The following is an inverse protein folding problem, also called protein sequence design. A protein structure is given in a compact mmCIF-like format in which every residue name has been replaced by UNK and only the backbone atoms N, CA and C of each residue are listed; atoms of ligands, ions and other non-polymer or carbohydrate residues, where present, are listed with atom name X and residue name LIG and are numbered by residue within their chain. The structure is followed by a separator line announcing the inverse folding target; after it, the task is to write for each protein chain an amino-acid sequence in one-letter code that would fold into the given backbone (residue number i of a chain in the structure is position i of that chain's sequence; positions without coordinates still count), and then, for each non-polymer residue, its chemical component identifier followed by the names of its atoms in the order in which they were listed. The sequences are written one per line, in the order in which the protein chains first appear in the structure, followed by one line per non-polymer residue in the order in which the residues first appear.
data_IF_947755334333
#
_entry.id   IF_947755334333
#
_cell.length_a   1.000
_cell.length_b   1.000
_cell.length_c   1.000
_cell.angle_alpha   90.00
_cell.angle_beta   90.00
_cell.angle_gamma   90.00
#
_symmetry.space_group_name_H-M   'P 1'
#
loop_
_entity.id
_entity.type
_entity.pdbx_description
1 polymer ?
#
# COMPACT_ATOMS: atom_id res chain seq x y z
N UNK A 1 57.79 -71.72 -31.87
CA UNK A 1 56.98 -71.10 -30.31
C UNK A 1 57.47 -69.34 -30.01
N UNK A 2 58.36 -68.84 -30.36
CA UNK A 2 58.72 -67.63 -30.39
C UNK A 2 57.54 -66.50 -31.36
N UNK A 3 57.74 -67.07 -32.60
CA UNK A 3 56.56 -66.06 -33.40
C UNK A 3 54.92 -66.10 -32.65
N UNK A 4 54.53 -67.26 -32.37
CA UNK A 4 53.60 -67.11 -31.85
C UNK A 4 52.87 -66.56 -30.50
N UNK A 5 53.91 -66.60 -29.48
CA UNK A 5 53.75 -65.52 -27.98
C UNK A 5 53.85 -64.22 -28.51
N UNK A 6 54.58 -63.73 -29.74
CA UNK A 6 54.89 -62.44 -30.12
C UNK A 6 53.71 -61.93 -30.38
N UNK A 7 52.90 -62.87 -31.56
CA UNK A 7 51.53 -62.28 -31.92
C UNK A 7 50.24 -62.28 -30.81
N UNK A 8 50.53 -63.05 -29.98
CA UNK A 8 49.93 -63.02 -28.94
C UNK A 8 49.62 -61.59 -27.84
N UNK A 9 50.64 -61.28 -27.67
CA UNK A 9 51.02 -60.28 -26.99
C UNK A 9 50.65 -59.20 -27.96
N UNK A 10 50.88 -58.66 -28.95
CA UNK A 10 50.17 -57.56 -29.87
C UNK A 10 48.88 -57.56 -29.86
N UNK A 11 47.87 -58.54 -29.88
CA UNK A 11 46.89 -59.21 -29.99
C UNK A 11 46.38 -58.31 -28.79
N UNK A 12 46.68 -58.79 -27.47
CA UNK A 12 46.38 -58.45 -26.42
C UNK A 12 46.14 -57.30 -26.11
N UNK A 13 47.57 -56.37 -26.45
CA UNK A 13 47.79 -54.74 -26.03
C UNK A 13 46.84 -54.13 -27.39
N UNK A 14 46.23 -54.33 -28.44
CA UNK A 14 45.48 -54.05 -29.30
C UNK A 14 44.26 -53.93 -28.77
N UNK A 15 43.68 -55.22 -27.92
CA UNK A 15 42.42 -55.04 -27.03
C UNK A 15 42.33 -54.18 -26.25
N UNK A 16 43.46 -54.09 -25.62
CA UNK A 16 43.62 -53.72 -23.97
C UNK A 16 43.50 -52.00 -24.18
N UNK A 17 44.13 -51.42 -25.51
CA UNK A 17 44.04 -50.24 -25.96
C UNK A 17 42.51 -49.86 -26.80
N UNK A 18 42.06 -50.53 -27.21
CA UNK A 18 40.12 -50.46 -27.55
C UNK A 18 39.46 -50.29 -26.08
N UNK A 19 39.61 -51.22 -25.26
CA UNK A 19 38.94 -51.26 -24.22
C UNK A 19 39.17 -50.07 -23.11
N UNK A 20 40.62 -49.13 -23.03
CA UNK A 20 40.77 -48.21 -22.67
C UNK A 20 39.82 -47.02 -23.24
N UNK A 21 40.50 -47.14 -24.50
CA UNK A 21 39.49 -46.17 -25.13
C UNK A 21 37.82 -46.27 -25.04
N UNK A 22 36.88 -47.08 -25.19
CA UNK A 22 35.63 -47.46 -24.92
C UNK A 22 35.07 -47.09 -23.59
N UNK A 23 36.18 -47.30 -22.13
CA UNK A 23 36.07 -46.63 -21.27
C UNK A 23 36.02 -45.13 -21.15
N UNK A 24 36.78 -44.57 -21.49
CA UNK A 24 37.41 -43.36 -21.55
C UNK A 24 36.21 -42.72 -22.07
N UNK A 25 35.34 -43.23 -23.14
CA UNK A 25 34.39 -42.90 -24.08
C UNK A 25 33.37 -42.69 -22.89
N UNK A 26 32.82 -44.01 -22.51
CA UNK A 26 31.97 -44.12 -21.85
C UNK A 26 31.98 -43.31 -19.98
N UNK A 27 32.80 -42.83 -19.77
CA UNK A 27 32.61 -42.10 -18.26
C UNK A 27 32.64 -40.47 -18.99
N UNK A 28 32.59 -40.20 -20.17
CA UNK A 28 32.77 -39.23 -21.05
C UNK A 28 31.25 -38.76 -21.17
N UNK A 29 30.60 -40.04 -21.57
CA UNK A 29 28.89 -40.11 -21.75
C UNK A 29 28.07 -39.66 -20.74
N UNK A 30 28.46 -40.02 -19.56
CA UNK A 30 27.96 -39.94 -18.35
C UNK A 30 28.40 -38.66 -17.47
N UNK A 31 29.33 -38.23 -17.55
CA UNK A 31 29.49 -36.26 -17.37
C UNK A 31 28.51 -35.39 -18.29
N UNK A 32 27.95 -36.22 -19.04
CA UNK A 32 27.24 -35.32 -20.18
C UNK A 32 25.56 -35.47 -19.71
N UNK A 33 25.04 -36.18 -19.37
CA UNK A 33 23.83 -36.43 -18.22
C UNK A 33 23.45 -35.89 -17.44
N UNK A 34 24.49 -35.44 -16.63
CA UNK A 34 24.23 -34.64 -15.41
C UNK A 34 23.83 -32.59 -15.90
N UNK A 35 23.37 -32.54 -17.02
CA UNK A 35 22.96 -31.69 -17.77
C UNK A 35 22.02 -31.23 -17.86
N UNK A 36 21.05 -32.58 -18.17
CA UNK A 36 19.75 -32.26 -18.68
C UNK A 36 18.87 -32.17 -17.26
N UNK A 37 18.92 -31.85 -16.03
CA UNK A 37 17.64 -31.72 -15.29
C UNK A 37 17.65 -30.91 -14.22
N UNK A 38 16.87 -30.23 -13.51
CA UNK A 38 16.36 -28.88 -13.01
C UNK A 38 17.89 -28.99 -11.94
N UNK A 39 18.35 -27.58 -11.98
CA UNK A 39 19.70 -27.08 -10.77
C UNK A 39 18.77 -26.78 -9.80
N UNK A 40 19.30 -27.71 -8.55
CA UNK A 40 19.05 -27.87 -6.92
C UNK A 40 19.91 -26.81 -6.66
N UNK A 41 20.22 -25.95 -5.65
CA UNK A 41 21.30 -25.27 -4.85
C UNK A 41 20.44 -25.23 -3.85
N UNK A 42 20.80 -25.93 -2.30
CA UNK A 42 20.44 -26.67 -1.17
C UNK A 42 19.28 -27.44 -1.17
N UNK A 43 19.24 -27.92 -2.02
CA UNK A 43 18.14 -29.15 -2.39
C UNK A 43 18.43 -29.95 -3.58
N UNK A 44 18.02 -31.26 -2.88
CA UNK A 44 18.50 -32.65 -3.54
C UNK A 44 17.28 -32.76 -4.57
N UNK A 45 15.74 -32.15 -3.74
CA UNK A 45 14.79 -32.43 -5.12
C UNK A 45 13.88 -31.00 -4.87
N UNK A 46 14.39 -30.35 -5.84
CA UNK A 46 14.15 -29.82 -6.70
C UNK A 46 12.91 -29.40 -7.00
N UNK A 47 11.97 -28.20 -6.97
CA UNK A 47 10.23 -28.46 -7.69
C UNK A 47 10.31 -28.90 -8.82
N UNK A 48 9.08 -29.38 -8.88
CA UNK A 48 9.17 -29.91 -10.57
C UNK A 48 8.98 -29.66 -11.94
N UNK A 49 8.11 -28.09 -11.67
CA UNK A 49 8.23 -27.29 -12.36
C UNK A 49 9.47 -26.12 -12.44
N UNK A 50 10.44 -26.34 -11.78
CA UNK A 50 11.34 -25.07 -11.62
C UNK A 50 12.75 -25.27 -12.55
N UNK A 51 13.68 -25.26 -13.60
CA UNK A 51 14.52 -25.19 -13.63
C UNK A 51 15.77 -25.20 -12.93
N UNK A 52 15.18 -24.07 -12.19
CA UNK A 52 16.38 -23.50 -10.70
C UNK A 52 15.65 -23.69 -9.40
N UNK A 53 16.04 -23.88 -8.80
CA UNK A 53 15.47 -23.95 -7.24
C UNK A 53 16.26 -23.65 -6.12
N UNK A 54 16.51 -23.16 -5.37
CA UNK A 54 17.36 -22.42 -4.45
C UNK A 54 16.57 -22.18 -3.02
N UNK A 55 17.04 -23.30 -2.46
CA UNK A 55 16.63 -23.32 -0.86
C UNK A 55 17.65 -23.14 0.07
N UNK A 56 17.36 -21.99 0.91
CA UNK A 56 18.34 -21.92 2.24
C UNK A 56 17.23 -21.15 2.95
N UNK A 57 17.89 -21.36 4.48
CA UNK A 57 17.23 -20.38 5.71
C UNK A 57 17.98 -19.64 6.14
N UNK A 58 19.15 -19.16 5.44
CA UNK A 58 19.52 -18.02 6.38
C UNK A 58 20.63 -17.31 5.01
N UNK A 59 20.35 -17.10 3.65
CA UNK A 59 21.13 -17.03 2.29
C UNK A 59 19.70 -16.39 1.45
N UNK A 60 20.36 -14.97 0.87
CA UNK A 60 20.02 -14.54 0.02
C UNK A 60 20.50 -14.50 -1.38
N UNK A 61 19.56 -14.57 -2.74
CA UNK A 61 20.40 -14.28 -3.75
C UNK A 61 20.23 -12.94 -3.93
N UNK A 62 21.51 -12.55 -4.55
CA UNK A 62 22.36 -11.78 -4.95
C UNK A 62 21.81 -11.49 -6.73
N UNK A 63 21.08 -10.69 -7.42
CA UNK A 63 21.17 -10.64 -8.51
C UNK A 63 22.64 -10.23 -9.31
N UNK A 64 22.43 -10.49 -10.83
CA UNK A 64 22.95 -9.16 -11.58
C UNK A 64 23.23 -8.20 -11.23
N UNK A 65 24.49 -6.93 -11.13
CA UNK A 65 24.31 -6.07 -10.64
C UNK A 65 24.91 -5.07 -11.86
N UNK A 66 24.01 -4.32 -12.33
CA UNK A 66 24.52 -3.31 -13.25
C UNK A 66 24.17 -1.76 -12.99
N UNK A 67 24.70 -0.88 -14.00
CA UNK A 67 24.55 0.56 -13.95
C UNK A 67 23.66 1.02 -15.42
N UNK A 68 22.40 0.64 -15.24
CA UNK A 68 21.44 1.19 -16.56
C UNK A 68 22.04 2.68 -16.65
N UNK A 69 21.75 3.11 -17.71
CA UNK A 69 21.91 4.40 -17.98
C UNK A 69 20.11 5.56 -18.04
N UNK A 70 19.11 4.50 -18.27
CA UNK A 70 18.05 4.64 -18.42
C UNK A 70 17.10 3.86 -18.73
N UNK A 71 15.64 3.37 -18.14
CA UNK A 71 15.07 2.35 -18.11
C UNK A 71 14.82 2.26 -19.78
N UNK A 72 14.92 2.53 -20.97
CA UNK A 72 15.00 1.82 -22.24
C UNK A 72 16.17 1.54 -22.73
N UNK A 73 17.81 1.36 -21.68
CA UNK A 73 19.08 0.79 -21.93
C UNK A 73 18.82 -0.49 -22.65
N UNK A 74 19.58 -1.11 -23.06
CA UNK A 74 19.68 -1.96 -24.32
C UNK A 74 21.29 -2.27 -24.30
N UNK A 75 22.20 -1.58 -23.60
CA UNK A 75 23.28 -1.80 -23.96
C UNK A 75 24.38 -2.47 -22.72
N UNK A 76 23.72 -2.35 -21.23
CA UNK A 76 24.78 -2.21 -20.63
C UNK A 76 24.50 -3.72 -20.03
N UNK A 77 22.93 -4.26 -20.65
CA UNK A 77 23.00 -5.98 -20.72
C UNK A 77 22.34 -5.94 -22.27
N UNK A 78 23.36 -6.49 -22.83
CA UNK A 78 22.92 -6.93 -24.63
C UNK A 78 21.96 -8.14 -24.67
N UNK A 79 21.28 -7.94 -25.75
CA UNK A 79 19.89 -8.58 -25.93
C UNK A 79 18.95 -9.04 -24.80
N UNK A 80 18.45 -8.01 -23.82
CA UNK A 80 17.37 -8.53 -22.83
C UNK A 80 16.29 -9.11 -23.21
N UNK A 81 16.25 -10.48 -22.44
CA UNK A 81 14.77 -11.10 -22.47
C UNK A 81 13.92 -10.96 -21.71
N UNK A 82 12.63 -10.67 -22.07
CA UNK A 82 11.72 -10.61 -21.10
C UNK A 82 11.68 -11.45 -19.69
N UNK A 83 11.40 -10.82 -18.39
CA UNK A 83 11.42 -11.66 -17.70
C UNK A 83 12.89 -11.47 -16.83
N UNK A 84 14.00 -11.28 -17.62
CA UNK A 84 15.04 -10.80 -17.25
C UNK A 84 15.05 -9.79 -15.36
N UNK A 85 15.94 -10.28 -14.70
CA UNK A 85 15.83 -9.79 -13.59
C UNK A 85 17.37 -9.30 -13.08
N UNK A 86 17.65 -7.51 -12.64
CA UNK A 86 18.44 -7.37 -12.46
C UNK A 86 18.45 -6.56 -11.62
N UNK A 87 19.82 -5.56 -10.11
CA UNK A 87 19.78 -4.88 -9.68
C UNK A 87 20.77 -4.11 -10.00
N UNK A 88 19.51 -3.20 -10.50
CA UNK A 88 20.54 -1.79 -10.94
C UNK A 88 20.91 -0.72 -9.62
N UNK A 89 22.31 -0.25 -9.90
CA UNK A 89 23.13 1.09 -8.64
C UNK A 89 23.03 2.15 -9.40
N UNK A 90 22.52 2.21 -10.45
CA UNK A 90 23.11 3.39 -11.21
C UNK A 90 21.55 4.83 -10.34
N UNK A 91 22.11 5.59 -10.66
CA UNK A 91 20.42 6.98 -10.80
C UNK A 91 20.90 7.33 -11.84
N UNK A 92 19.83 7.18 -12.72
CA UNK A 92 20.22 7.98 -14.65
C UNK A 92 19.33 8.18 -15.10
N UNK A 93 19.47 8.99 -16.52
CA UNK A 93 17.58 8.99 -17.34
C UNK A 93 17.56 10.22 -16.56
N UNK A 94 15.89 11.01 -17.91
CA UNK A 94 15.29 11.89 -17.01
C UNK A 94 14.04 11.29 -17.47
N UNK A 95 12.68 11.92 -16.62
CA UNK A 95 11.32 11.94 -16.98
C UNK A 95 10.84 10.81 -16.98
N UNK A 96 10.07 10.06 -17.39
CA UNK A 96 9.70 8.64 -17.45
C UNK A 96 10.81 7.51 -17.88
N UNK A 97 12.34 7.71 -18.50
CA UNK A 97 12.91 7.25 -18.32
C UNK A 97 14.01 7.03 -17.24
N UNK A 98 13.69 7.96 -15.90
CA UNK A 98 14.68 7.91 -15.06
C UNK A 98 14.53 6.36 -14.17
N UNK A 99 15.85 6.15 -13.65
CA UNK A 99 15.96 4.74 -12.83
C UNK A 99 17.02 5.35 -11.65
N UNK A 100 16.57 4.38 -10.81
CA UNK A 100 16.57 5.02 -9.51
C UNK A 100 17.73 3.44 -8.91
N UNK A 101 17.99 3.17 -7.85
CA UNK A 101 18.83 2.12 -6.97
C UNK A 101 17.83 0.94 -7.22
N UNK A 102 18.13 -0.05 -7.67
CA UNK A 102 16.65 -0.85 -7.16
C UNK A 102 16.60 -2.34 -7.77
N UNK A 103 16.14 -3.19 -7.46
CA UNK A 103 15.67 -4.54 -8.22
C UNK A 103 14.81 -4.20 -9.94
N UNK A 104 15.30 -4.75 -11.17
CA UNK A 104 14.43 -4.26 -12.37
C UNK A 104 14.26 -5.36 -13.22
N UNK A 105 12.81 -5.55 -14.05
CA UNK A 105 12.30 -6.83 -14.72
C UNK A 105 12.83 -6.05 -15.80
N UNK A 106 13.33 -6.62 -16.88
CA UNK A 106 13.09 -6.14 -18.37
C UNK A 106 11.47 -6.81 -18.82
N UNK A 107 10.31 -5.93 -19.43
CA UNK A 107 9.18 -5.92 -19.77
C UNK A 107 9.04 -6.18 -21.24
N UNK A 108 10.36 -6.53 -21.85
CA UNK A 108 10.42 -6.60 -23.77
C UNK A 108 10.48 -5.81 -24.09
N UNK A 109 10.11 -4.39 -23.70
CA UNK A 109 10.53 -2.69 -24.16
C UNK A 109 11.38 -2.44 -23.48
N UNK A 110 11.50 -2.08 -21.95
CA UNK A 110 12.24 -1.15 -20.91
C UNK A 110 11.91 -2.04 -19.77
N UNK A 111 13.33 -1.67 -18.69
CA UNK A 111 13.47 -2.13 -17.31
C UNK A 111 12.61 -1.38 -16.53
N UNK A 112 11.91 -1.99 -16.00
CA UNK A 112 10.51 -1.99 -14.87
C UNK A 112 11.74 -1.70 -13.56
N UNK A 113 11.10 -0.83 -12.81
CA UNK A 113 11.52 -0.95 -11.04
C UNK A 113 10.61 -2.31 -10.50
N UNK A 114 10.62 -2.80 -9.51
CA UNK A 114 9.98 -3.92 -9.02
C UNK A 114 9.67 -2.69 -7.71
N UNK A 115 8.69 -2.17 -7.55
CA UNK A 115 8.37 -1.59 -6.57
C UNK A 115 7.87 -2.28 -5.24
N UNK A 116 8.78 -1.53 -4.18
CA UNK A 116 8.75 -1.89 -2.28
C UNK A 116 7.19 -1.48 -2.04
N UNK A 117 6.67 -2.02 -0.98
CA UNK A 117 5.75 -1.45 0.03
C UNK A 117 5.42 -0.13 0.38
N UNK A 118 7.18 0.51 0.63
CA UNK A 118 7.34 1.79 0.78
C UNK A 118 6.79 2.60 -0.45
N UNK A 119 7.62 2.48 -1.54
CA UNK A 119 7.12 2.96 -2.83
C UNK A 119 5.78 2.69 -3.47
N UNK A 120 4.85 2.02 -2.94
CA UNK A 120 3.55 2.05 -3.36
C UNK A 120 3.10 2.85 -2.80
N UNK A 121 2.82 2.86 -1.06
CA UNK A 121 2.63 3.65 -0.25
C UNK A 121 2.76 4.74 -0.61
N UNK A 122 3.77 5.81 -1.12
CA UNK A 122 4.32 7.17 -1.61
C UNK A 122 4.18 7.56 -2.56
N UNK A 123 3.73 6.45 -3.93
CA UNK A 123 2.81 7.15 -5.15
C UNK A 123 1.27 6.84 -5.22
N UNK A 124 0.93 6.33 -4.02
CA UNK A 124 -1.26 5.30 -4.07
C UNK A 124 -1.55 6.64 -3.72
N UNK A 125 -1.58 7.78 -2.78
CA UNK A 125 -1.67 9.26 -2.28
C UNK A 125 -1.45 10.33 -3.66
N UNK A 126 -0.69 10.40 -4.65
CA UNK A 126 -0.88 10.97 -5.33
C UNK A 126 -1.95 10.57 -6.63
N UNK A 127 -2.36 9.46 -6.91
CA UNK A 127 -3.24 9.14 -7.45
C UNK A 127 -5.00 9.89 -6.99
N UNK A 128 -5.58 10.40 -7.41
CA UNK A 128 -6.96 11.41 -7.39
C UNK A 128 -8.18 10.71 -6.86
N UNK A 129 -7.82 9.75 -6.04
CA UNK A 129 -9.12 9.60 -4.94
C UNK A 129 -9.50 10.10 -4.28
N UNK A 130 -10.72 10.71 -4.60
CA UNK A 130 -11.50 11.51 -3.84
C UNK A 130 -11.73 10.87 -2.17
N UNK A 131 -11.52 10.28 -1.30
CA UNK A 131 -11.27 9.31 -0.36
C UNK A 131 -11.24 10.69 0.53
N UNK A 132 -12.24 10.15 2.02
CA UNK A 132 -12.30 11.28 2.95
C UNK A 132 -11.08 10.48 4.11
N UNK A 133 -10.14 11.66 4.19
CA UNK A 133 -9.33 11.16 5.27
C UNK A 133 -9.74 11.66 6.81
N UNK A 134 -10.77 11.73 7.05
CA UNK A 134 -11.51 11.63 7.87
C UNK A 134 -12.96 11.25 7.88
N UNK A 135 -13.47 10.00 8.58
CA UNK A 135 -14.48 9.59 8.44
C UNK A 135 -15.36 9.33 9.89
N UNK A 136 -16.51 9.53 10.43
CA UNK A 136 -16.27 9.26 11.70
C UNK A 136 -17.92 9.55 12.30
N UNK A 137 -18.69 8.30 12.57
CA UNK A 137 -20.07 7.94 13.26
C UNK A 137 -19.76 7.55 14.56
N UNK A 138 -21.66 7.53 15.06
CA UNK A 138 -22.31 7.30 16.16
C UNK A 138 -21.52 8.13 17.35
N UNK A 139 -22.26 8.01 18.63
CA UNK A 139 -21.50 8.74 20.20
C UNK A 139 -22.12 7.74 20.84
N UNK A 140 -21.42 7.59 21.85
CA UNK A 140 -21.80 7.06 23.38
C UNK A 140 -22.93 7.50 23.84
N UNK A 141 -22.44 8.67 23.37
CA UNK A 141 -23.50 9.72 24.62
C UNK A 141 -24.99 9.94 24.11
N UNK A 142 -25.50 8.68 24.59
CA UNK A 142 -27.40 9.40 24.68
C UNK A 142 -28.06 9.82 25.47
N UNK A 143 -26.89 11.04 26.29
CA UNK A 143 -27.31 11.98 27.10
C UNK A 143 -27.95 13.12 26.55
N UNK A 144 -29.21 13.59 27.44
CA UNK A 144 -29.97 14.65 27.52
C UNK A 144 -28.91 15.97 27.60
N UNK A 145 -28.64 16.57 26.34
CA UNK A 145 -27.81 17.90 26.19
C UNK A 145 -29.01 19.10 26.98
N UNK A 146 -28.55 20.01 27.64
CA UNK A 146 -29.31 20.73 28.26
C UNK A 146 -29.75 22.38 27.54
N UNK A 147 -30.72 22.58 27.59
CA UNK A 147 -31.12 23.90 26.81
C UNK A 147 -30.11 25.13 26.83
N UNK A 148 -29.57 25.85 25.61
CA UNK A 148 -28.67 26.44 26.11
C UNK A 148 -27.12 26.05 26.08
N UNK A 149 -26.92 24.87 26.20
CA UNK A 149 -25.65 24.24 26.30
C UNK A 149 -25.09 24.45 24.87
N UNK A 150 -23.76 23.97 25.19
CA UNK A 150 -22.28 24.20 23.98
C UNK A 150 -21.91 22.94 23.69
N UNK A 151 -21.87 22.15 22.97
CA UNK A 151 -21.46 20.58 23.47
C UNK A 151 -20.37 20.38 21.86
N UNK A 152 -19.48 19.83 21.98
CA UNK A 152 -18.41 19.47 20.92
C UNK A 152 -19.35 17.40 21.11
N UNK A 153 -19.14 17.58 19.71
CA UNK A 153 -19.14 15.78 18.92
C UNK A 153 -18.22 15.28 19.09
N UNK A 154 -18.80 13.88 20.06
CA UNK A 154 -17.35 12.86 19.95
C UNK A 154 -18.26 11.67 19.29
N UNK A 155 -17.00 10.55 18.75
CA UNK A 155 -17.56 9.95 17.98
C UNK A 155 -16.80 8.18 18.38
N UNK A 156 -17.32 7.12 18.57
CA UNK A 156 -16.95 6.19 18.96
C UNK A 156 -16.17 4.96 17.71
N UNK A 157 -17.31 5.45 16.65
CA UNK A 157 -16.55 4.66 15.57
C UNK A 157 -16.28 5.60 14.66
N UNK A 158 -14.74 5.18 14.71
CA UNK A 158 -13.29 5.82 13.59
C UNK A 158 -13.74 4.99 11.81
N UNK A 159 -14.10 5.26 10.92
CA UNK A 159 -13.89 4.40 9.64
C UNK A 159 -12.73 5.06 8.28
N UNK A 160 -12.29 6.42 8.51
CA UNK A 160 -10.75 6.67 8.33
C UNK A 160 -10.08 7.13 8.71
N UNK A 161 -9.39 7.65 9.00
CA UNK A 161 -8.24 8.12 9.72
C UNK A 161 -6.86 8.20 8.98
N UNK A 162 -6.74 8.78 7.66
CA UNK A 162 -5.57 8.64 7.00
C UNK A 162 -5.72 9.30 5.63
N UNK A 163 -4.51 10.47 5.97
CA UNK A 163 -3.18 10.40 7.17
C UNK A 163 -3.64 10.57 8.47
N UNK A 164 -2.81 9.80 9.56
CA UNK A 164 -3.38 9.81 10.97
C UNK A 164 -3.30 11.34 11.50
N UNK A 165 -4.37 11.41 12.15
CA UNK A 165 -4.70 13.22 12.47
C UNK A 165 -6.23 13.13 13.66
N UNK A 166 -6.65 11.73 13.40
CA UNK A 166 -7.94 11.65 14.40
C UNK A 166 -7.59 12.38 15.80
N UNK A 167 -7.90 12.86 16.59
CA UNK A 167 -7.74 13.17 17.85
C UNK A 167 -8.68 12.63 18.96
N UNK A 168 -9.06 12.72 20.10
CA UNK A 168 -10.34 12.62 21.37
C UNK A 168 -9.45 12.08 22.54
N UNK A 169 -10.46 11.67 23.38
CA UNK A 169 -10.10 11.20 24.38
C UNK A 169 -10.34 9.63 24.61
N UNK A 170 -9.57 8.40 24.96
CA UNK A 170 -9.82 7.33 25.23
C UNK A 170 -10.36 6.58 23.56
N UNK A 171 -11.29 5.96 23.86
CA UNK A 171 -11.69 5.01 22.48
C UNK A 171 -12.91 6.00 21.85
N UNK A 172 -12.55 7.12 21.93
CA UNK A 172 -13.64 8.28 21.55
C UNK A 172 -12.86 9.43 20.56
N UNK A 173 -13.65 10.22 19.45
CA UNK A 173 -12.54 10.83 18.44
C UNK A 173 -13.50 12.23 18.38
N UNK A 174 -13.18 13.33 18.61
CA UNK A 174 -13.18 14.98 18.82
C UNK A 174 -13.10 16.02 17.60
N UNK A 175 -11.86 15.61 17.05
CA UNK A 175 -11.67 16.55 15.97
C UNK A 175 -10.28 16.05 14.86
N UNK A 176 -10.12 15.99 14.21
CA UNK A 176 -8.68 15.53 13.15
C UNK A 176 -8.39 17.14 12.72
N UNK A 177 -6.62 16.30 13.10
CA UNK A 177 -5.85 17.18 12.34
C UNK A 177 -5.53 17.27 11.20
N UNK A 178 -5.35 18.45 10.17
CA UNK A 178 -5.23 18.26 8.81
C UNK A 178 -3.68 18.14 9.02
N UNK A 179 -3.05 17.27 8.42
CA UNK A 179 -1.77 16.69 7.65
C UNK A 179 -1.35 17.51 6.49
N UNK A 180 -1.91 17.85 5.85
CA UNK A 180 -1.88 17.91 4.00
C UNK A 180 -2.66 19.36 3.60
N UNK A 181 -1.76 20.36 2.85
CA UNK A 181 -2.34 21.70 3.03
C UNK A 181 -3.11 20.96 1.89
N UNK A 182 -4.51 21.85 1.31
CA UNK A 182 -5.28 21.86 0.42
C UNK A 182 -7.31 22.13 0.66
N UNK A 183 -7.38 21.91 -0.50
CA UNK A 183 -8.85 22.21 -0.46
C UNK A 183 -9.40 20.85 -0.06
N UNK A 184 -10.75 21.54 1.52
CA UNK A 184 -11.15 20.15 1.77
C UNK A 184 -12.90 20.20 1.47
N UNK A 185 -13.53 19.30 1.14
CA UNK A 185 -15.03 19.20 1.61
C UNK A 185 -15.32 18.17 2.75
N UNK A 186 -15.79 19.33 3.72
CA UNK A 186 -16.69 18.51 4.90
C UNK A 186 -17.72 18.21 4.59
N UNK A 187 -18.43 17.18 5.18
CA UNK A 187 -19.85 16.89 5.15
C UNK A 187 -20.54 16.16 6.67
N UNK A 188 -21.46 16.79 7.12
CA UNK A 188 -21.97 15.94 8.18
C UNK A 188 -23.29 16.00 8.09
N UNK A 189 -24.07 15.07 8.54
CA UNK A 189 -25.50 14.79 9.38
C UNK A 189 -25.36 13.91 10.41
N UNK A 190 -26.39 14.30 11.09
CA UNK A 190 -27.00 14.37 12.65
C UNK A 190 -28.29 14.44 12.84
N UNK A 191 -28.74 13.26 13.22
CA UNK A 191 -30.06 13.28 13.91
C UNK A 191 -30.27 13.53 15.37
N UNK A 192 -31.33 14.16 15.59
CA UNK A 192 -31.73 15.01 16.65
C UNK A 192 -32.88 14.85 17.32
N UNK A 193 -33.11 14.09 18.18
CA UNK A 193 -34.56 13.75 19.23
C UNK A 193 -34.66 14.31 20.39
N UNK A 194 -36.17 14.94 21.27
CA UNK A 194 -36.24 15.48 22.00
C UNK A 194 -36.66 14.07 22.66
N UNK A 195 -36.91 14.13 24.18
CA UNK A 195 -37.60 13.09 24.57
C UNK A 195 -39.13 13.45 24.29
N UNK A 196 -39.83 14.81 24.28
CA UNK A 196 -41.62 15.60 24.13
C UNK A 196 -41.24 16.48 23.22
N UNK A 197 -42.56 16.77 22.89
CA UNK A 197 -42.78 17.64 22.24
C UNK A 197 -41.60 19.18 22.32
N UNK A 198 -41.13 19.93 21.42
CA UNK A 198 -39.88 20.78 22.19
C UNK A 198 -39.97 22.14 20.89
N UNK A 199 -39.48 22.73 21.85
CA UNK A 199 -39.86 24.18 20.43
C UNK A 199 -38.39 24.62 21.05
N UNK A 200 -37.61 24.90 19.71
CA UNK A 200 -36.12 26.16 19.58
C UNK A 200 -35.12 25.86 18.49
N UNK A 201 -34.30 26.00 18.75
CA UNK A 201 -33.46 26.17 17.45
C UNK A 201 -32.12 24.84 17.69
N UNK A 202 -31.69 24.16 17.05
CA UNK A 202 -30.48 23.52 17.13
C UNK A 202 -29.37 24.49 15.93
N UNK A 203 -28.54 24.26 16.59
CA UNK A 203 -27.24 24.66 15.97
C UNK A 203 -26.02 24.23 15.42
N UNK A 204 -26.02 23.79 14.60
CA UNK A 204 -24.56 22.47 14.06
C UNK A 204 -23.52 23.76 13.76
N UNK A 205 -22.53 23.50 14.15
CA UNK A 205 -21.04 24.39 13.54
C UNK A 205 -19.98 23.44 13.42
N UNK A 206 -19.13 23.74 12.40
CA UNK A 206 -17.93 23.32 12.19
C UNK A 206 -17.21 24.20 13.12
N UNK A 207 -16.00 24.12 13.44
CA UNK A 207 -14.77 24.61 14.25
C UNK A 207 -13.58 24.60 13.48
N UNK A 208 -12.95 25.28 13.29
CA UNK A 208 -11.12 25.61 12.59
C UNK A 208 -10.82 25.83 13.87
N UNK A 209 -9.59 25.46 14.51
CA UNK A 209 -8.57 25.72 15.68
C UNK A 209 -10.12 26.14 16.78
N UNK A 210 -11.01 26.01 16.84
CA UNK A 210 -12.01 26.06 18.24
C UNK A 210 -12.60 27.41 17.55
N UNK A 211 -12.54 27.72 16.75
CA UNK A 211 -13.36 29.53 16.04
C UNK A 211 -14.36 28.46 14.87
N UNK A 212 -15.74 28.77 14.81
CA UNK A 212 -17.00 28.56 13.97
C UNK A 212 -16.40 29.04 12.96
N UNK A 213 -16.22 28.35 11.59
CA UNK A 213 -16.56 29.00 9.96
C UNK A 213 -17.81 28.45 9.48
N UNK A 214 -18.53 27.22 9.88
CA UNK A 214 -19.62 26.93 9.57
C UNK A 214 -20.77 26.74 10.08
N UNK A 215 -21.78 27.39 9.87
CA UNK A 215 -22.46 27.24 11.13
C UNK A 215 -23.85 26.82 10.24
N UNK A 216 -25.34 26.09 10.37
CA UNK A 216 -26.44 25.71 10.33
C UNK A 216 -27.11 25.43 11.47
N UNK A 217 -28.39 26.04 10.96
CA UNK A 217 -29.47 26.42 12.26
C UNK A 217 -30.77 25.47 11.33
N UNK A 218 -31.57 24.90 12.44
CA UNK A 218 -32.50 23.92 12.14
C UNK A 218 -33.75 24.79 13.38
N UNK A 219 -34.59 25.44 13.11
CA UNK A 219 -35.86 25.86 14.07
C UNK A 219 -36.92 24.27 13.78
N UNK A 220 -37.43 24.16 15.47
CA UNK A 220 -38.22 23.07 15.64
C UNK A 220 -39.60 24.21 16.08
N UNK A 221 -41.06 23.22 15.60
CA UNK A 221 -42.18 23.63 16.22
C UNK A 221 -42.81 22.88 17.05
N UNK A 222 -43.80 22.84 17.54
CA UNK A 222 -44.07 22.17 18.48
C UNK A 222 -44.79 20.49 18.60
N UNK A 223 -44.53 20.23 16.85
CA UNK A 223 -45.28 19.10 16.18
C UNK A 223 -44.13 18.44 16.18
N UNK A 224 -43.42 18.51 16.45
CA UNK A 224 -41.81 17.50 15.71
C UNK A 224 -41.38 17.05 16.71
N UNK A 225 -40.90 16.06 17.73
CA UNK A 225 -40.13 15.42 18.96
C UNK A 225 -38.25 15.11 18.06
N UNK A 226 -38.63 15.05 16.38
CA UNK A 226 -37.11 14.75 15.56
C UNK A 226 -36.53 16.16 14.80
N UNK A 227 -35.85 16.03 14.55
CA UNK A 227 -34.73 17.39 13.62
C UNK A 227 -33.86 16.70 13.42
N UNK A 228 -33.46 17.46 11.93
CA UNK A 228 -31.64 16.71 11.29
C UNK A 228 -30.94 17.70 10.98
N UNK A 229 -29.66 17.87 11.22
CA UNK A 229 -28.68 18.75 9.90
C UNK A 229 -27.40 18.14 9.78
N UNK A 230 -27.81 18.50 8.28
CA UNK A 230 -26.97 18.04 7.17
C UNK A 230 -26.72 18.86 6.29
N UNK A 231 -25.32 18.92 5.93
CA UNK A 231 -24.73 19.98 4.97
C UNK A 231 -23.63 19.53 4.89
N UNK A 232 -23.04 20.29 3.30
CA UNK A 232 -21.80 19.69 2.71
C UNK A 232 -21.01 21.63 2.96
N UNK A 233 -19.89 21.44 3.04
CA UNK A 233 -19.29 22.48 3.58
C UNK A 233 -17.14 22.65 2.99
N UNK A 234 -17.39 23.38 1.43
CA UNK A 234 -15.89 23.70 1.27
C UNK A 234 -15.15 24.62 1.37
N UNK A 235 -13.73 24.51 2.23
CA UNK A 235 -12.50 25.49 2.76
C UNK A 235 -11.14 25.10 2.48
N UNK A 236 -10.11 25.91 2.42
CA UNK A 236 -9.04 26.08 2.16
C UNK A 236 -8.55 25.75 3.70
N UNK A 237 -7.07 24.33 4.44
CA UNK A 237 -6.95 24.23 5.71
C UNK A 237 -5.51 23.82 5.30
N UNK A 238 -4.85 24.40 6.58
CA UNK A 238 -3.35 24.48 6.38
C UNK A 238 -2.95 23.23 7.03
N UNK A 239 -1.80 22.70 6.94
CA UNK A 239 -1.19 21.47 7.97
C UNK A 239 -1.02 22.23 9.51
N UNK A 240 -1.63 21.27 9.95
CA UNK A 240 -1.80 21.56 11.95
C UNK A 240 -3.06 22.32 12.05
N UNK A 241 -4.54 22.54 11.02
CA UNK A 241 -5.42 23.04 11.21
C UNK A 241 -6.10 21.69 11.83
N UNK A 242 -7.24 22.18 13.10
CA UNK A 242 -7.78 21.36 13.86
C UNK A 242 -9.31 21.95 13.59
N UNK A 243 -10.18 20.59 12.60
CA UNK A 243 -11.46 20.60 12.53
C UNK A 243 -12.33 19.79 13.71
N UNK A 244 -13.40 20.31 14.43
CA UNK A 244 -14.11 19.62 15.47
C UNK A 244 -15.49 20.37 15.22
N UNK A 245 -16.28 19.48 15.55
CA UNK A 245 -17.87 19.81 14.74
C UNK A 245 -18.35 20.12 16.57
N UNK A 246 -19.80 21.05 16.54
CA UNK A 246 -20.21 21.48 18.07
C UNK A 246 -21.75 21.65 17.46
N UNK A 247 -22.49 21.24 18.50
CA UNK A 247 -24.06 21.28 18.66
C UNK A 247 -24.50 22.48 20.21
N UNK A 248 -25.21 23.30 19.49
CA UNK A 248 -25.85 24.37 20.05
C UNK A 248 -27.24 24.49 20.53
N UNK A 249 -27.53 23.84 21.40
CA UNK A 249 -29.21 24.04 21.58
C UNK A 249 -29.76 25.01 22.30
N UNK A 250 -31.17 25.28 22.06
CA UNK A 250 -31.51 26.02 22.27
C UNK A 250 -33.41 26.20 22.74
N UNK A 251 -33.99 26.42 23.73
CA UNK A 251 -35.31 26.44 24.42
C UNK A 251 -35.96 24.93 24.99
N UNK A 252 -35.27 23.62 24.23
CA UNK A 252 -35.52 22.08 24.86
C UNK A 252 -33.84 21.73 24.89
N UNK A 253 -34.24 20.43 25.81
CA UNK A 253 -33.19 19.87 25.92
C UNK A 253 -33.51 18.56 25.03
N UNK A 254 -32.14 18.11 24.14
CA UNK A 254 -32.30 16.92 23.36
C UNK A 254 -31.20 15.98 23.32
N UNK A 255 -31.09 14.46 22.66
CA UNK A 255 -30.30 13.98 22.45
C UNK A 255 -29.53 13.73 20.51
N UNK A 256 -28.27 13.45 20.41
CA UNK A 256 -28.01 13.07 19.37
C UNK A 256 -28.34 11.58 19.33
N UNK A 257 -29.13 10.81 18.01
CA UNK A 257 -28.94 9.27 17.79
C UNK A 257 -27.72 9.04 16.84
N UNK A 258 -27.76 9.68 15.72
CA UNK A 258 -26.53 9.18 15.13
C UNK A 258 -25.98 10.11 14.38
N UNK A 259 -24.52 10.32 15.17
CA UNK A 259 -24.08 11.72 13.88
C UNK A 259 -23.11 10.83 13.11
N UNK A 260 -22.87 11.45 12.20
CA UNK A 260 -22.29 11.00 10.83
C UNK A 260 -21.20 12.21 10.05
N UNK A 261 -19.80 11.89 10.38
CA UNK A 261 -19.22 13.23 9.54
C UNK A 261 -18.34 12.69 8.76
N UNK A 262 -17.66 13.49 7.91
CA UNK A 262 -16.61 12.95 6.50
C UNK A 262 -15.68 13.82 6.10
N UNK A 263 -14.60 13.78 6.24
CA UNK A 263 -13.26 15.31 5.80
C UNK A 263 -13.33 14.88 4.21
N UNK A 264 -12.94 15.50 3.18
CA UNK A 264 -12.46 14.91 1.99
C UNK A 264 -11.34 15.99 1.27
N UNK A 265 -10.14 15.75 1.39
CA UNK A 265 -8.96 16.60 0.84
C UNK A 265 -9.53 15.91 -0.99
N UNK A 266 -9.80 17.04 -1.44
CA UNK A 266 -10.06 17.31 -2.70
C UNK A 266 -9.21 17.98 -3.92
N UNK A 267 -8.13 18.57 -3.54
CA UNK A 267 -7.25 19.49 -4.32
C UNK A 267 -6.25 18.89 -3.55
N UNK A 268 -4.72 19.69 -3.99
CA UNK A 268 -3.39 19.82 -3.18
C UNK A 268 -3.37 21.44 -3.81
N UNK A 269 -3.55 22.63 -3.29
CA UNK A 269 -3.08 23.86 -3.49
C UNK A 269 -1.29 23.87 -3.54
#
# INVERSE_FOLDING_TARGET
MKKHYHFLNIVNKLINRKAMVCLLLSVSYGHAMAQLGSVGIGTDNPHPSAILDITASDKGLMLPVVSLTSAADKITVPNPKVGFVIYNKSIAGTGKNAVKKGPYVYNGTAWELMWTKAESKAEVPKIPFVKPVFAASNTNISATFAAGSSNLLTFNTLYRDEPAGALGQGATYNRYLIQERGVYIITYAVEIRANTAAVGTTTFQILKNGTPVHKFISSKDQLAAFAGASNTFATNLEVGDSISFQLIFSGSAYRIVTPNVSIRKISNQ
#
